data_IF_416583966214
#
_entry.id   IF_416583966214
#
_cell.length_a   1.000
_cell.length_b   1.000
_cell.length_c   1.000
_cell.angle_alpha   90.00
_cell.angle_beta   90.00
_cell.angle_gamma   90.00
#
_symmetry.space_group_name_H-M   'P 1'
#
loop_
_entity.id
_entity.type
_entity.pdbx_description
1 polymer ?
#
# COMPACT_ATOMS: atom_id res chain seq x y z
N UNK A 1 10.90 14.02 3.86
CA UNK A 1 10.37 14.21 2.72
C UNK A 1 9.25 13.22 2.52
N UNK A 2 8.63 12.37 2.56
CA UNK A 2 6.98 11.70 2.17
C UNK A 2 5.90 11.86 2.69
N UNK A 3 5.97 13.03 3.55
CA UNK A 3 4.73 14.19 4.43
C UNK A 3 4.68 15.10 3.98
N UNK A 4 5.51 15.26 2.66
CA UNK A 4 5.60 17.40 2.73
C UNK A 4 3.92 17.19 2.25
N UNK A 5 3.58 16.36 1.21
CA UNK A 5 2.23 16.40 0.44
C UNK A 5 1.00 16.66 1.79
N UNK A 6 0.73 16.15 2.78
CA UNK A 6 0.18 16.33 3.86
C UNK A 6 0.55 18.02 4.39
N UNK A 7 2.09 18.23 4.79
CA UNK A 7 1.44 19.42 5.23
C UNK A 7 1.36 20.46 4.14
N UNK A 8 1.26 20.23 3.16
CA UNK A 8 0.89 21.46 2.09
C UNK A 8 -0.63 21.49 2.19
N UNK A 9 -1.25 20.20 2.28
CA UNK A 9 -2.78 20.14 1.72
C UNK A 9 -3.14 20.87 3.30
N UNK A 10 -2.80 19.97 4.35
CA UNK A 10 -3.48 20.44 5.70
C UNK A 10 -2.60 20.52 6.37
N UNK A 11 -2.16 22.25 6.65
CA UNK A 11 -1.18 23.00 7.52
C UNK A 11 -1.68 22.88 8.94
N UNK A 12 -2.66 22.85 9.29
CA UNK A 12 -3.28 22.78 10.73
C UNK A 12 -3.25 21.32 10.98
N UNK A 13 -3.45 20.40 10.56
CA UNK A 13 -3.61 18.92 10.87
C UNK A 13 -2.37 18.29 10.92
N UNK A 14 -1.18 19.02 9.69
CA UNK A 14 0.19 19.04 9.90
C UNK A 14 1.01 18.78 11.17
N UNK A 15 0.20 20.17 11.99
CA UNK A 15 1.05 20.84 13.35
C UNK A 15 0.34 19.81 14.10
N UNK A 16 -0.79 19.43 14.16
CA UNK A 16 -1.20 18.59 15.45
C UNK A 16 -0.81 17.20 15.33
N UNK A 17 -0.37 16.45 14.15
CA UNK A 17 0.05 15.29 13.87
C UNK A 17 1.70 15.39 14.28
N UNK A 18 2.54 16.81 14.18
CA UNK A 18 4.10 16.81 14.55
C UNK A 18 4.00 17.04 15.65
N UNK A 19 2.40 17.43 16.61
CA UNK A 19 2.86 17.98 18.30
C UNK A 19 2.88 16.74 18.78
N UNK A 20 1.85 15.89 18.47
CA UNK A 20 1.82 14.55 18.69
C UNK A 20 3.06 13.26 18.57
N UNK A 21 3.89 13.58 17.55
CA UNK A 21 4.57 12.91 17.53
C UNK A 21 6.06 13.20 18.57
N UNK A 22 5.59 14.65 19.01
CA UNK A 22 6.84 15.08 20.35
C UNK A 22 6.55 14.76 21.59
N UNK A 23 5.23 13.76 21.71
CA UNK A 23 5.01 13.20 22.94
C UNK A 23 5.21 11.72 23.04
N UNK A 24 5.68 11.17 22.24
CA UNK A 24 6.47 9.90 21.88
C UNK A 24 7.41 9.68 23.07
N UNK A 25 7.66 8.44 23.80
CA UNK A 25 8.45 8.10 24.59
C UNK A 25 10.17 8.25 23.99
N UNK A 26 11.13 8.85 24.59
CA UNK A 26 12.78 8.69 23.45
C UNK A 26 13.03 7.39 23.62
N UNK A 27 12.85 6.84 24.09
CA UNK A 27 13.20 5.47 24.93
C UNK A 27 12.30 3.98 24.05
N UNK A 28 11.18 4.48 23.99
CA UNK A 28 10.14 3.75 22.74
C UNK A 28 10.27 3.51 21.60
N UNK A 29 10.63 5.35 21.26
CA UNK A 29 10.84 5.29 19.74
C UNK A 29 11.96 4.94 19.37
N UNK A 30 13.30 5.03 20.15
CA UNK A 30 14.36 4.06 20.24
C UNK A 30 14.73 2.41 19.75
N UNK A 31 13.57 1.99 20.62
CA UNK A 31 13.55 0.73 20.92
C UNK A 31 12.55 0.06 19.44
N UNK A 32 11.76 0.69 19.46
CA UNK A 32 10.95 0.77 17.99
C UNK A 32 11.78 0.31 16.49
N UNK A 33 12.53 1.64 16.67
CA UNK A 33 13.37 1.23 15.32
C UNK A 33 15.09 0.13 15.68
N UNK A 34 15.35 0.13 16.81
CA UNK A 34 15.97 -0.80 16.65
C UNK A 34 15.85 -2.42 16.83
N UNK A 35 14.57 -2.44 17.55
CA UNK A 35 13.82 -3.95 17.50
C UNK A 35 13.54 -4.17 16.61
N UNK A 36 11.92 -3.75 15.72
CA UNK A 36 11.26 -3.89 15.08
C UNK A 36 11.55 -3.76 13.86
N UNK A 37 12.00 -2.08 13.33
CA UNK A 37 11.94 -1.68 12.08
C UNK A 37 13.22 -2.05 11.71
N UNK A 38 14.46 -2.09 12.61
CA UNK A 38 15.83 -2.95 12.31
C UNK A 38 15.54 -4.35 12.25
N UNK A 39 15.10 -5.27 12.65
CA UNK A 39 15.18 -6.62 12.84
C UNK A 39 14.32 -6.89 11.38
N UNK A 40 13.29 -6.78 11.48
CA UNK A 40 11.80 -7.16 10.33
C UNK A 40 12.89 -7.34 9.03
N UNK A 41 11.93 -8.87 8.80
CA UNK A 41 12.78 -9.08 7.15
C UNK A 41 12.02 -7.79 6.33
N UNK A 42 12.88 -7.80 5.47
CA UNK A 42 12.23 -7.26 4.10
C UNK A 42 10.59 -8.12 3.44
N UNK A 43 10.15 -7.13 2.87
CA UNK A 43 8.84 -7.38 1.85
C UNK A 43 9.47 -8.51 1.18
N UNK A 44 10.20 -8.08 0.00
CA UNK A 44 11.01 -8.77 -0.66
C UNK A 44 11.51 -10.56 -0.33
N UNK A 45 12.16 -10.63 0.74
CA UNK A 45 12.14 -11.76 1.16
C UNK A 45 10.46 -13.21 1.11
N UNK A 46 9.85 -12.41 1.05
CA UNK A 46 8.30 -13.35 0.83
C UNK A 46 7.41 -13.62 -0.37
N UNK A 47 8.10 -13.50 -1.07
CA UNK A 47 7.26 -13.14 -2.63
C UNK A 47 7.44 -14.90 -2.93
N UNK A 48 7.57 -15.54 -2.21
CA UNK A 48 7.06 -17.15 -2.60
C UNK A 48 5.77 -17.03 -1.54
N UNK A 49 5.66 -16.77 -0.58
CA UNK A 49 4.34 -16.85 0.53
C UNK A 49 3.64 -15.73 -0.50
N UNK A 50 3.78 -14.65 -1.02
CA UNK A 50 2.93 -13.62 -1.39
C UNK A 50 1.94 -14.14 -2.63
N UNK A 51 3.04 -15.25 -3.48
CA UNK A 51 2.15 -16.36 -4.26
C UNK A 51 1.14 -16.71 -3.93
N UNK A 52 1.13 -17.49 -2.57
CA UNK A 52 0.39 -18.21 -2.19
C UNK A 52 -1.16 -17.55 -1.31
N UNK A 53 -0.88 -16.88 -1.39
CA UNK A 53 -1.60 -15.60 -0.94
C UNK A 53 -3.24 -15.67 -1.27
N UNK A 54 -4.49 -16.18 -0.94
CA UNK A 54 -5.82 -16.21 -1.41
C UNK A 54 -6.53 -15.17 -1.08
N UNK A 55 -5.71 -14.59 0.49
CA UNK A 55 -6.72 -13.53 0.93
C UNK A 55 -6.80 -11.78 0.30
N UNK A 56 -7.82 -11.49 0.30
CA UNK A 56 -8.29 -10.46 -0.33
C UNK A 56 -7.49 -9.44 -0.26
N UNK A 57 -6.99 -9.00 -0.72
CA UNK A 57 -5.58 -7.92 -0.51
C UNK A 57 -6.38 -6.55 -1.09
N UNK A 58 -5.86 -5.03 -0.63
CA UNK A 58 -5.94 -3.93 -0.88
C UNK A 58 -4.52 -2.84 -0.55
N UNK A 59 -4.14 -2.28 -1.97
CA UNK A 59 -2.87 -1.74 -1.66
C UNK A 59 -3.10 -0.65 -2.06
N UNK A 60 -3.02 -0.11 -1.10
CA UNK A 60 -3.01 1.67 -1.52
C UNK A 60 -1.71 2.60 -1.21
N UNK A 61 -1.52 3.51 -2.24
CA UNK A 61 -0.23 4.09 -2.24
C UNK A 61 -0.17 5.35 -2.43
N UNK A 62 0.64 6.26 -1.51
CA UNK A 62 0.50 7.74 -2.62
C UNK A 62 1.39 7.38 -3.60
N UNK A 63 1.72 8.15 -4.90
CA UNK A 63 2.62 8.62 -5.99
C UNK A 63 3.67 9.23 -5.78
N UNK A 64 3.97 9.76 -4.33
CA UNK A 64 4.92 10.69 -3.90
C UNK A 64 5.46 10.13 -2.92
N UNK A 65 5.08 9.02 -2.49
CA UNK A 65 5.72 8.07 -1.31
C UNK A 65 6.40 7.30 -1.67
N UNK A 66 7.72 7.99 -2.72
CA UNK A 66 8.64 7.27 -3.30
C UNK A 66 9.34 5.64 -2.69
N UNK A 67 9.88 6.01 -1.59
CA UNK A 67 10.38 4.52 -0.82
C UNK A 67 9.43 3.28 -0.98
N UNK A 68 7.84 3.82 -0.99
CA UNK A 68 7.11 2.43 -0.93
C UNK A 68 6.42 2.27 -2.28
N UNK A 69 7.11 2.68 -3.34
CA UNK A 69 6.18 2.51 -4.36
C UNK A 69 6.54 1.39 -5.51
N UNK A 70 7.70 0.78 -5.32
CA UNK A 70 8.56 -0.90 -5.76
C UNK A 70 8.11 -1.90 -5.00
N UNK A 71 7.72 -1.20 -3.88
CA UNK A 71 7.26 -2.56 -2.65
C UNK A 71 5.72 -2.68 -2.86
N UNK A 72 4.99 -1.68 -3.23
CA UNK A 72 3.76 -1.89 -3.37
C UNK A 72 3.39 -2.39 -5.26
N UNK A 73 4.29 -1.75 -5.88
CA UNK A 73 4.14 -2.32 -7.29
C UNK A 73 4.99 -4.37 -7.37
N UNK A 74 5.79 -4.46 -5.87
CA UNK A 74 6.28 -5.85 -5.95
C UNK A 74 5.05 -6.27 -5.49
N UNK A 75 4.28 -6.25 -4.33
CA UNK A 75 3.32 -6.87 -3.75
C UNK A 75 1.84 -6.87 -4.71
N UNK A 76 1.51 -6.11 -5.46
CA UNK A 76 0.71 -5.95 -6.49
C UNK A 76 0.95 -7.34 -7.67
N UNK A 77 2.60 -7.42 -7.59
CA UNK A 77 2.89 -8.60 -8.95
C UNK A 77 3.12 -9.92 -8.33
N UNK A 78 3.24 -10.24 -7.11
CA UNK A 78 3.23 -11.29 -6.46
C UNK A 78 2.12 -11.22 -5.43
N UNK A 79 0.98 -10.86 -5.32
CA UNK A 79 -0.21 -11.44 -4.50
C UNK A 79 -1.17 -11.36 -5.63
N UNK A 80 -1.90 -12.24 -6.04
CA UNK A 80 -2.69 -12.59 -7.14
C UNK A 80 -3.90 -12.20 -7.11
N UNK A 81 -4.58 -11.93 -5.31
CA UNK A 81 -6.23 -11.80 -4.79
C UNK A 81 -5.66 -9.96 -4.31
N UNK A 82 -4.57 -9.35 -5.29
CA UNK A 82 -4.39 -7.81 -4.52
C UNK A 82 -4.99 -7.02 -5.96
N UNK A 83 -5.66 -5.92 -5.67
CA UNK A 83 -6.01 -4.85 -6.29
C UNK A 83 -4.78 -3.54 -6.01
N UNK A 84 -3.95 -2.77 -6.62
CA UNK A 84 -3.32 -1.73 -6.42
C UNK A 84 -4.15 -0.77 -6.77
N UNK A 85 -4.16 0.62 -6.00
CA UNK A 85 -4.26 2.12 -6.09
C UNK A 85 -3.04 2.55 -5.95
N UNK A 86 -2.62 4.33 -6.66
CA UNK A 86 -1.92 4.95 -6.62
C UNK A 86 -2.76 6.26 -6.48
N UNK A 87 -2.26 6.96 -5.50
CA UNK A 87 -3.11 7.94 -5.32
C UNK A 87 -2.39 9.28 -5.34
N UNK A 88 -2.78 10.10 -6.65
CA UNK A 88 -1.90 11.23 -7.24
C UNK A 88 -1.57 12.28 -6.02
N UNK A 89 -0.61 13.02 -6.18
CA UNK A 89 0.17 14.19 -5.41
C UNK A 89 -0.24 13.79 -4.17
N UNK A 90 -0.05 12.90 -3.54
CA UNK A 90 -0.29 11.90 -2.33
C UNK A 90 1.37 11.09 -1.71
N UNK A 91 1.54 11.75 -0.88
CA UNK A 91 2.27 10.87 0.11
C UNK A 91 2.31 9.80 0.92
N UNK A 92 2.82 9.77 2.32
CA UNK A 92 2.87 8.44 3.27
C UNK A 92 1.73 8.44 3.78
N UNK A 93 0.52 9.36 4.01
CA UNK A 93 -0.61 9.88 4.92
C UNK A 93 -1.68 9.93 4.50
N UNK A 94 -1.94 9.20 2.85
CA UNK A 94 -3.04 9.34 1.99
C UNK A 94 -4.10 9.17 2.99
N UNK A 95 -4.54 8.43 4.27
CA UNK A 95 -5.62 8.65 4.89
C UNK A 95 -6.22 9.89 5.64
N UNK A 96 -5.22 10.67 5.99
CA UNK A 96 -5.15 11.97 6.21
C UNK A 96 -5.04 13.25 5.25
N UNK A 97 -4.14 12.55 4.02
CA UNK A 97 -3.99 13.69 2.83
C UNK A 97 -5.32 13.54 2.13
N UNK A 98 -6.42 12.43 2.01
CA UNK A 98 -7.27 12.21 0.76
C UNK A 98 -8.33 10.93 1.44
N UNK A 99 -8.97 11.69 3.20
CA UNK A 99 -9.54 10.98 3.70
C UNK A 99 -11.01 10.54 2.79
N UNK A 100 -11.19 11.37 2.32
CA UNK A 100 -13.19 11.58 1.70
C UNK A 100 -12.73 9.70 0.45
N UNK A 101 -11.70 10.38 -0.67
CA UNK A 101 -11.10 9.20 -0.94
C UNK A 101 -10.90 8.03 -0.58
N UNK A 102 -10.00 7.87 0.38
CA UNK A 102 -9.48 6.82 1.45
C UNK A 102 -10.12 5.71 1.26
N UNK A 103 -11.27 6.41 2.14
CA UNK A 103 -12.38 5.49 3.17
C UNK A 103 -13.65 5.32 1.94
N UNK A 104 -13.75 6.01 0.78
CA UNK A 104 -14.40 5.72 -0.33
C UNK A 104 -13.87 4.27 -0.88
N UNK A 105 -13.02 3.98 -1.38
CA UNK A 105 -12.34 2.93 -1.55
C UNK A 105 -12.12 1.77 -0.72
N UNK A 106 -11.84 2.13 0.31
CA UNK A 106 -11.75 1.10 1.31
C UNK A 106 -13.13 0.49 1.60
N UNK A 107 -14.08 1.33 1.80
CA UNK A 107 -15.55 1.08 2.15
C UNK A 107 -15.80 0.02 0.38
N UNK A 108 -15.59 0.09 -0.09
CA UNK A 108 -15.78 -0.62 -1.55
C UNK A 108 -15.33 -2.13 -2.06
N UNK A 109 -13.58 -1.70 -1.39
CA UNK A 109 -13.45 -3.12 -0.86
C UNK A 109 -13.75 -4.14 -0.60
N UNK A 110 -14.05 -3.76 1.20
CA UNK A 110 -15.16 -4.46 2.42
C UNK A 110 -16.29 -4.74 1.77
N UNK A 111 -16.81 -3.81 0.96
CA UNK A 111 -18.18 -4.04 0.55
C UNK A 111 -18.25 -5.66 -0.36
N UNK A 112 -16.65 -5.23 -0.62
CA UNK A 112 -16.96 -6.50 -1.87
C UNK A 112 -16.54 -7.81 -1.66
N UNK A 113 -15.80 -8.07 -0.55
CA UNK A 113 -15.14 -8.74 0.05
C UNK A 113 -16.47 -9.78 0.92
N UNK A 114 -16.99 -9.45 1.78
CA UNK A 114 -18.17 -9.45 2.17
C UNK A 114 -19.23 -9.82 1.67
N UNK A 115 -19.33 -9.48 0.29
CA UNK A 115 -20.28 -10.57 -0.55
C UNK A 115 -20.00 -11.14 -1.50
N UNK A 116 -18.48 -11.91 -1.45
CA UNK A 116 -17.67 -12.57 -1.90
C UNK A 116 -17.55 -12.50 -3.36
N UNK A 117 -17.39 -10.97 -4.04
CA UNK A 117 -17.10 -10.39 -5.15
C UNK A 117 -15.84 -10.19 -5.15
N UNK A 118 -14.77 -10.52 -4.24
CA UNK A 118 -13.40 -10.34 -4.73
C UNK A 118 -12.50 -10.76 -5.28
N UNK A 119 -12.49 -11.27 -6.35
CA UNK A 119 -11.86 -12.54 -7.01
C UNK A 119 -10.63 -12.50 -7.18
N UNK A 120 -9.77 -13.40 -7.37
CA UNK A 120 -8.36 -13.13 -7.76
C UNK A 120 -7.89 -12.91 -9.19
N UNK A 121 -6.95 -12.84 -9.33
CA UNK A 121 -6.35 -11.72 -10.50
C UNK A 121 -6.55 -12.99 -11.67
N UNK A 122 -7.38 -12.38 -13.29
CA UNK A 122 -7.78 -13.40 -14.07
C UNK A 122 -5.68 -13.54 -14.53
N UNK A 123 -5.73 -15.03 -14.95
CA UNK A 123 -4.52 -15.15 -15.56
C UNK A 123 -4.10 -15.14 -16.73
N UNK A 124 -5.30 -14.52 -17.62
CA UNK A 124 -5.01 -14.21 -18.88
C UNK A 124 -4.48 -12.84 -18.80
N UNK A 125 -4.69 -11.86 -17.89
CA UNK A 125 -3.97 -10.20 -17.92
C UNK A 125 -2.58 -10.58 -17.22
N UNK A 126 -1.80 -11.81 -16.69
CA UNK A 126 -0.58 -11.88 -15.95
C UNK A 126 0.57 -12.07 -17.27
N UNK A 127 0.67 -10.94 -17.89
CA UNK A 127 1.62 -11.39 -19.05
C UNK A 127 2.72 -10.26 -19.26
N UNK A 128 3.43 -10.20 -19.60
CA UNK A 128 5.19 -9.15 -19.90
C UNK A 128 4.50 -8.68 -21.43
N UNK A 129 3.78 -9.22 -22.34
CA UNK A 129 4.06 -8.81 -23.83
C UNK A 129 2.40 -8.32 -23.62
N UNK A 130 2.38 -6.99 -24.39
CA UNK A 130 1.40 -6.44 -25.22
C UNK A 130 0.35 -6.76 -25.79
N UNK A 131 0.68 -7.46 -26.80
CA UNK A 131 0.25 -8.28 -27.83
C UNK A 131 0.26 -10.06 -27.36
N UNK A 132 -1.18 -9.67 -27.57
CA UNK A 132 -1.50 -11.10 -27.62
C UNK A 132 -0.89 -12.83 -28.64
N UNK A 133 -0.46 -13.37 -28.28
CA UNK A 133 -0.02 -14.29 -29.36
C UNK A 133 -0.72 -15.67 -29.36
N UNK A 134 -0.81 -16.50 -30.39
CA UNK A 134 -1.74 -17.75 -30.30
C UNK A 134 -1.57 -19.11 -29.68
N UNK A 135 -0.03 -18.48 -29.08
CA UNK A 135 0.74 -19.81 -27.94
C UNK A 135 0.51 -19.44 -26.55
N UNK A 136 -0.27 -18.05 -26.26
CA UNK A 136 -0.82 -17.56 -24.95
C UNK A 136 -2.02 -18.37 -24.72
N UNK A 137 -2.09 -19.68 -25.09
CA UNK A 137 -3.20 -20.78 -24.60
C UNK A 137 -3.60 -20.45 -23.45
N UNK A 138 -5.04 -20.60 -23.27
CA UNK A 138 -6.35 -19.50 -21.99
C UNK A 138 -6.14 -21.40 -21.34
#
# INVERSE_FOLDING_TARGET
PTRVQFANKDPYGWKIFANQLKEHSTIGSANTMRSVQGKRPSLYDFANQMQNLTVPTFIINGDEDDPCLDVALFMKRNIHSSALVLLPRSGHLINLEEPALFNQMLGDFIARVDVGRWEMRDKRSITSNILWTPDDKI
#
